data_IF_118623737852
#
_entry.id   IF_118623737852
#
_cell.length_a   1.000
_cell.length_b   1.000
_cell.length_c   1.000
_cell.angle_alpha   90.00
_cell.angle_beta   90.00
_cell.angle_gamma   90.00
#
_symmetry.space_group_name_H-M   'P 1'
#
loop_
_entity.id
_entity.type
_entity.pdbx_description
1 polymer ?
#
# COMPACT_ATOMS: atom_id res chain seq x y z
N UNK A 1 29.67 -5.78 -12.34
CA UNK A 1 29.06 -6.34 -12.45
C UNK A 1 27.63 -6.68 -13.39
N UNK A 2 27.57 -7.57 -13.56
CA UNK A 2 26.60 -7.86 -15.31
C UNK A 2 25.15 -8.09 -14.64
N UNK A 3 24.05 -7.46 -15.67
CA UNK A 3 22.56 -7.83 -15.61
C UNK A 3 21.92 -8.24 -13.93
N UNK A 4 22.44 -6.77 -13.06
CA UNK A 4 21.83 -6.56 -11.58
C UNK A 4 20.42 -6.00 -11.72
N UNK A 5 20.04 -6.69 -11.04
CA UNK A 5 18.20 -7.39 -11.05
C UNK A 5 18.37 -6.89 -9.30
N UNK A 6 16.84 -6.21 -9.05
CA UNK A 6 16.98 -6.05 -7.45
C UNK A 6 15.44 -6.52 -7.48
N UNK A 7 14.59 -7.25 -6.47
CA UNK A 7 13.59 -7.52 -6.27
C UNK A 7 12.95 -7.48 -4.53
N UNK A 8 11.99 -6.52 -4.69
CA UNK A 8 11.54 -6.22 -3.17
C UNK A 8 9.81 -6.94 -3.00
N UNK A 9 10.42 -8.16 -1.89
CA UNK A 9 9.12 -8.55 -1.52
C UNK A 9 8.35 -7.89 -0.84
N UNK A 10 6.79 -7.60 -0.69
CA UNK A 10 6.30 -6.85 0.22
C UNK A 10 4.81 -6.40 -0.13
N UNK A 11 4.03 -6.77 0.68
CA UNK A 11 2.55 -6.47 0.51
C UNK A 11 2.06 -5.61 -0.01
N UNK A 12 2.94 -4.78 -0.16
CA UNK A 12 2.60 -3.93 -1.66
C UNK A 12 2.12 -4.09 -2.67
N UNK A 13 1.15 -3.25 -3.36
CA UNK A 13 1.21 -3.36 -4.91
C UNK A 13 1.98 -2.76 -5.94
N UNK A 14 1.71 -2.95 -7.22
CA UNK A 14 2.70 -2.14 -8.31
C UNK A 14 4.21 -2.99 -8.31
N UNK A 15 5.44 -2.18 -8.77
CA UNK A 15 6.58 -2.80 -9.33
C UNK A 15 7.43 -3.18 -8.36
N UNK A 16 7.17 -4.13 -7.84
CA UNK A 16 8.15 -5.35 -7.30
C UNK A 16 9.79 -5.52 -7.74
N UNK A 17 10.24 -5.35 -8.76
CA UNK A 17 10.62 -5.53 -9.63
C UNK A 17 12.27 -4.32 -10.22
N UNK A 18 13.28 -3.82 -10.29
CA UNK A 18 13.88 -2.99 -10.89
C UNK A 18 15.20 -3.74 -11.56
N UNK A 19 15.08 -3.31 -12.82
CA UNK A 19 16.21 -3.69 -13.35
C UNK A 19 17.09 -2.77 -13.83
N UNK A 20 18.62 -2.57 -13.28
CA UNK A 20 19.35 -1.37 -12.95
C UNK A 20 20.75 -1.91 -14.43
N UNK A 21 20.69 -2.80 -15.36
CA UNK A 21 21.37 -3.53 -15.78
C UNK A 21 23.43 -3.41 -16.00
N UNK A 22 24.04 -2.81 -16.11
CA UNK A 22 25.62 -3.18 -15.59
C UNK A 22 26.00 -2.57 -14.55
N UNK A 23 26.46 -2.30 -13.45
CA UNK A 23 27.09 -1.24 -12.44
C UNK A 23 28.65 -1.77 -12.74
N UNK A 24 29.35 -0.50 -12.98
CA UNK A 24 30.78 -0.43 -13.42
C UNK A 24 31.66 -0.81 -11.37
N UNK A 25 32.64 -0.84 -11.47
CA UNK A 25 33.32 -1.44 -10.39
C UNK A 25 33.24 -0.09 -9.89
N UNK A 26 33.17 0.01 -7.89
CA UNK A 26 32.69 1.32 -7.00
C UNK A 26 32.03 2.48 -7.98
N UNK A 27 30.75 1.85 -8.75
CA UNK A 27 29.93 2.49 -8.89
C UNK A 27 28.64 2.37 -8.33
N UNK A 28 27.63 3.15 -7.98
CA UNK A 28 26.12 2.84 -7.47
C UNK A 28 25.55 3.51 -8.53
N UNK A 29 24.21 2.63 -8.22
CA UNK A 29 23.02 2.97 -9.14
C UNK A 29 21.84 2.94 -8.54
N UNK A 30 20.44 3.43 -8.99
CA UNK A 30 19.50 3.40 -8.09
C UNK A 30 18.89 2.51 -8.56
N UNK A 31 18.02 1.75 -7.41
CA UNK A 31 17.17 0.93 -7.78
C UNK A 31 15.44 1.68 -7.85
N UNK A 32 14.70 1.59 -8.90
CA UNK A 32 13.55 2.57 -8.40
C UNK A 32 12.09 1.29 -8.70
N UNK A 33 11.46 1.31 -7.42
CA UNK A 33 10.00 0.57 -7.01
C UNK A 33 8.79 1.70 -7.10
N UNK A 34 7.95 1.44 -7.91
CA UNK A 34 6.43 2.00 -7.90
C UNK A 34 5.65 1.48 -6.90
N UNK A 35 5.46 1.90 -5.74
CA UNK A 35 4.23 0.91 -4.87
C UNK A 35 3.39 1.89 -4.51
N UNK A 36 2.40 1.13 -4.38
CA UNK A 36 1.15 1.43 -3.80
C UNK A 36 0.68 0.58 -2.06
N UNK A 37 0.66 2.08 -1.23
CA UNK A 37 0.78 1.42 0.09
C UNK A 37 -0.82 0.76 0.17
N UNK A 38 -0.78 -0.55 0.68
CA UNK A 38 -2.46 -1.33 1.16
C UNK A 38 -2.39 -1.38 2.47
N UNK A 39 -1.58 -1.25 3.78
CA UNK A 39 -1.90 -2.02 4.75
C UNK A 39 -0.98 -0.16 5.47
N UNK A 40 -1.53 0.07 6.40
CA UNK A 40 -1.41 1.93 6.87
C UNK A 40 0.39 1.12 8.38
N UNK A 41 1.17 2.16 8.37
CA UNK A 41 2.23 1.56 9.76
C UNK A 41 3.08 0.93 9.19
N UNK A 42 3.98 0.11 9.77
CA UNK A 42 5.16 0.00 9.81
C UNK A 42 5.26 -1.74 8.90
N UNK A 43 5.73 -1.87 7.74
CA UNK A 43 5.33 -3.00 7.03
C UNK A 43 6.98 -3.91 6.57
N UNK A 44 7.16 -5.11 6.35
CA UNK A 44 8.26 -5.32 6.57
C UNK A 44 8.60 -5.76 5.52
N UNK A 45 9.37 -5.46 4.47
CA UNK A 45 9.86 -5.50 3.24
C UNK A 45 11.11 -6.43 2.73
N UNK A 46 11.90 -7.26 2.07
CA UNK A 46 12.56 -8.18 1.82
C UNK A 46 13.34 -7.86 0.70
N UNK A 47 14.47 -6.94 0.41
CA UNK A 47 15.14 -6.78 -0.82
C UNK A 47 16.39 -7.98 -1.48
N UNK A 48 16.00 -8.29 -2.42
CA UNK A 48 16.86 -9.61 -3.11
C UNK A 48 17.43 -9.10 -4.32
N UNK A 49 18.73 -8.81 -4.11
CA UNK A 49 19.46 -8.46 -5.27
C UNK A 49 20.45 -9.45 -6.09
N UNK A 50 20.16 -9.03 -6.75
CA UNK A 50 20.55 -10.68 -7.72
C UNK A 50 21.47 -9.73 -8.87
N UNK A 51 22.94 -10.77 -9.10
CA UNK A 51 23.81 -9.84 -10.03
C UNK A 51 24.52 -11.25 -10.86
N UNK A 52 25.14 -11.06 -11.88
CA UNK A 52 26.67 -11.63 -12.61
C UNK A 52 26.93 -11.07 -12.50
N UNK A 53 28.43 -11.96 -12.72
CA UNK A 53 30.27 -11.95 -12.85
C UNK A 53 30.48 -12.90 -13.84
N UNK A 54 31.91 -12.66 -13.57
CA UNK A 54 33.03 -13.64 -13.99
C UNK A 54 33.15 -15.11 -13.25
N UNK A 55 32.71 -14.81 -12.10
CA UNK A 55 32.37 -16.29 -11.14
C UNK A 55 31.23 -16.79 -10.92
N UNK A 56 30.28 -15.83 -11.57
CA UNK A 56 28.65 -16.63 -11.95
C UNK A 56 27.37 -15.95 -11.26
N UNK A 57 26.03 -16.43 -10.87
CA UNK A 57 25.37 -15.66 -10.41
C UNK A 57 24.95 -15.89 -8.68
N UNK A 58 25.24 -14.45 -8.27
CA UNK A 58 25.03 -14.03 -6.88
C UNK A 58 23.47 -13.23 -6.59
N UNK A 59 23.66 -13.71 -5.54
CA UNK A 59 22.32 -13.54 -4.90
C UNK A 59 22.81 -13.18 -3.37
N UNK A 60 22.22 -11.60 -3.03
CA UNK A 60 21.92 -10.40 -1.50
C UNK A 60 20.98 -10.38 -1.23
N UNK A 61 20.72 -10.89 0.16
CA UNK A 61 19.27 -10.50 0.31
C UNK A 61 19.28 -9.88 1.95
N UNK A 62 18.41 -9.21 1.71
CA UNK A 62 18.48 -7.89 3.35
C UNK A 62 17.26 -7.57 3.37
N UNK A 63 16.96 -7.24 4.87
CA UNK A 63 15.36 -7.07 5.79
C UNK A 63 15.60 -5.47 5.79
N UNK A 64 14.44 -4.81 5.26
CA UNK A 64 14.03 -3.61 5.20
C UNK A 64 12.80 -3.21 5.68
N UNK A 65 12.16 -2.29 6.24
CA UNK A 65 11.15 -1.60 6.73
C UNK A 65 10.46 -0.65 6.09
N UNK A 66 9.24 -0.42 5.57
CA UNK A 66 8.44 0.49 5.14
C UNK A 66 7.45 1.15 6.33
N UNK A 67 7.64 2.10 6.12
CA UNK A 67 6.56 3.25 7.21
C UNK A 67 5.68 3.62 6.27
N UNK A 68 4.15 3.91 6.26
CA UNK A 68 2.88 4.05 5.62
C UNK A 68 2.28 4.97 6.61
N UNK A 69 1.93 6.01 6.14
CA UNK A 69 0.51 6.93 6.94
C UNK A 69 -0.79 6.49 6.95
N UNK A 70 -1.27 6.51 8.00
CA UNK A 70 -3.13 6.09 8.30
C UNK A 70 -3.57 6.31 7.02
N UNK A 71 -4.45 5.58 6.65
CA UNK A 71 -5.44 6.63 5.70
C UNK A 71 -6.37 7.10 6.25
N UNK A 72 -6.91 8.11 5.48
CA UNK A 72 -7.38 9.04 6.00
C UNK A 72 -9.07 8.94 6.62
N UNK A 73 -10.13 8.87 7.70
CA UNK A 73 -10.96 8.38 7.99
C UNK A 73 -12.43 9.51 7.71
N UNK A 74 -11.83 10.57 6.65
CA UNK A 74 -12.35 11.40 6.07
C UNK A 74 -13.78 10.78 5.23
N UNK A 75 -13.37 9.97 4.44
CA UNK A 75 -14.54 9.52 3.80
C UNK A 75 -15.31 8.34 4.06
N UNK A 76 -14.95 7.85 5.71
CA UNK A 76 -15.40 6.95 6.28
C UNK A 76 -16.76 7.75 7.34
N UNK A 77 -16.20 8.89 7.61
CA UNK A 77 -16.92 9.58 8.55
C UNK A 77 -17.99 10.40 7.75
N UNK A 78 -17.78 10.98 6.58
CA UNK A 78 -19.04 11.33 5.20
C UNK A 78 -20.05 9.93 5.67
N UNK A 79 -19.85 9.00 5.05
CA UNK A 79 -20.50 8.03 4.61
C UNK A 79 -21.35 7.70 5.94
N UNK A 80 -21.31 7.46 7.37
CA UNK A 80 -21.65 7.45 8.15
C UNK A 80 -22.46 8.42 8.97
N UNK A 81 -22.09 9.76 8.35
CA UNK A 81 -23.43 11.13 8.60
C UNK A 81 -24.55 10.73 7.99
N UNK A 82 -24.18 10.47 6.58
CA UNK A 82 -25.36 10.41 5.60
C UNK A 82 -25.83 9.23 5.81
N UNK A 83 -25.84 8.14 6.46
CA UNK A 83 -26.35 7.12 7.16
C UNK A 83 -27.19 7.49 8.12
N UNK A 84 -26.41 8.36 9.37
CA UNK A 84 -27.65 8.59 10.37
C UNK A 84 -27.92 9.95 9.97
N UNK A 85 -28.25 10.42 8.72
CA UNK A 85 -29.06 11.25 8.58
C UNK A 85 -30.06 10.77 8.03
N UNK A 86 -30.11 9.74 7.02
CA UNK A 86 -31.46 9.13 6.50
C UNK A 86 -32.24 8.12 7.51
N UNK A 87 -31.18 7.61 8.20
CA UNK A 87 -31.95 7.04 9.92
C UNK A 87 -32.72 7.73 10.28
N UNK A 88 -32.48 8.90 10.86
CA UNK A 88 -33.06 9.57 11.51
C UNK A 88 -34.13 10.73 10.80
N UNK A 89 -34.13 10.71 9.48
CA UNK A 89 -35.60 11.24 8.79
C UNK A 89 -36.37 10.20 8.75
N UNK A 90 -35.99 8.65 8.53
CA UNK A 90 -36.81 8.16 8.45
C UNK A 90 -37.59 7.62 10.08
N UNK A 91 -36.63 7.38 10.91
CA UNK A 91 -37.35 7.53 11.89
C UNK A 91 -38.68 8.31 12.92
N UNK A 92 -38.31 9.96 12.16
CA UNK A 92 -39.04 10.72 12.34
C UNK A 92 -40.04 11.38 11.48
N UNK A 93 -39.91 10.27 10.35
CA UNK A 93 -41.51 10.05 9.30
C UNK A 93 -42.61 9.18 9.75
N UNK A 94 -41.81 7.58 10.23
CA UNK A 94 -42.41 6.78 10.89
C UNK A 94 -43.16 7.32 12.12
N UNK A 95 -42.47 7.78 12.82
CA UNK A 95 -43.09 8.52 14.09
C UNK A 95 -43.91 9.27 14.18
N UNK A 96 -43.84 10.43 13.49
CA UNK A 96 -45.01 11.32 12.64
C UNK A 96 -46.31 10.59 11.75
N UNK A 97 -46.12 9.79 11.13
CA UNK A 97 -47.24 8.89 11.29
C UNK A 97 -47.82 7.57 11.93
N UNK A 98 -47.03 7.37 12.93
CA UNK A 98 -47.84 6.69 13.79
C UNK A 98 -48.54 7.02 15.30
N UNK A 99 -48.36 8.80 14.95
CA UNK A 99 -49.45 9.66 15.81
C UNK A 99 -50.90 10.32 15.04
N UNK A 100 -50.89 9.55 13.63
CA UNK A 100 -52.22 9.94 13.04
C UNK A 100 -52.99 9.33 12.82
N UNK A 101 -52.90 7.80 13.28
CA UNK A 101 -53.33 6.65 13.13
C UNK A 101 -55.02 6.27 14.36
N UNK A 102 -54.84 7.40 15.41
CA UNK A 102 -55.74 7.36 16.52
C UNK A 102 -57.09 8.58 16.46
N UNK A 103 -57.15 9.13 15.48
CA UNK A 103 -58.52 10.18 15.26
C UNK A 103 -59.29 9.58 14.71
#
# INVERSE_FOLDING_TARGET
>A
ASSVRAVLDTPFTGTKTSFIGSIDKNSDAPAIFYLQAVKDGTVPANLTISYNDDFGTHTVSETATIMTAPASAIPVVIVAILICIIAGVSFWYFRVRLGKKHE
#
